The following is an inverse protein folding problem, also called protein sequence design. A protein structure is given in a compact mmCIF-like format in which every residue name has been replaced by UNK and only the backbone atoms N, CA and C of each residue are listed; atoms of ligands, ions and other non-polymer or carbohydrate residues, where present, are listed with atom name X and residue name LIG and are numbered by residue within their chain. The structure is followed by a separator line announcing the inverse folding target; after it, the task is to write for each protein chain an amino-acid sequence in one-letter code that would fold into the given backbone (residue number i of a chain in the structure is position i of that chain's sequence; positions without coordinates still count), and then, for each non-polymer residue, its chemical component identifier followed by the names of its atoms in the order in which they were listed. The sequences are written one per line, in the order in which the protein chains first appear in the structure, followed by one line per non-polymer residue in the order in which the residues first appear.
data_IF_732031553624
#
_entry.id   IF_732031553624
#
_cell.length_a   1.000
_cell.length_b   1.000
_cell.length_c   1.000
_cell.angle_alpha   90.00
_cell.angle_beta   90.00
_cell.angle_gamma   90.00
#
_symmetry.space_group_name_H-M   'P 1'
#
loop_
_entity.id
_entity.type
_entity.pdbx_description
1 polymer ?
#
# COMPACT_ATOMS: atom_id res chain seq x y z
N UNK A 1 -10.48 -8.14 -11.21
CA UNK A 1 -9.99 -6.84 -12.04
C UNK A 1 -10.76 -5.93 -12.01
N UNK A 2 -10.98 -5.02 -11.89
CA UNK A 2 -11.74 -4.16 -11.72
C UNK A 2 -11.38 -2.28 -11.55
N UNK A 3 -12.36 -1.36 -12.26
CA UNK A 3 -12.00 -0.05 -12.95
C UNK A 3 -12.05 0.74 -11.89
N UNK A 4 -11.31 1.53 -11.32
CA UNK A 4 -11.17 2.50 -10.22
C UNK A 4 -11.53 3.71 -11.21
N UNK A 5 -10.92 4.01 -12.24
CA UNK A 5 -11.02 5.24 -13.23
C UNK A 5 -10.87 5.21 -14.52
N UNK A 6 -11.91 6.09 -15.24
CA UNK A 6 -11.37 5.67 -16.75
C UNK A 6 -9.87 5.65 -17.48
N UNK A 7 -9.29 6.44 -16.81
CA UNK A 7 -8.17 6.74 -17.40
C UNK A 7 -7.06 5.34 -17.16
N UNK A 8 -7.24 4.55 -16.18
CA UNK A 8 -6.41 3.53 -15.16
C UNK A 8 -6.78 2.39 -16.15
N UNK A 9 -6.03 1.11 -16.14
CA UNK A 9 -6.48 -0.41 -16.29
C UNK A 9 -7.08 -0.51 -15.42
N UNK A 10 -8.05 -1.65 -15.29
CA UNK A 10 -8.43 -2.43 -14.39
C UNK A 10 -7.43 -3.37 -13.59
N UNK A 11 -7.29 -3.07 -11.94
CA UNK A 11 -6.30 -2.95 -11.23
C UNK A 11 -7.20 -4.18 -10.34
N UNK A 12 -5.99 -5.24 -9.79
CA UNK A 12 -6.44 -6.54 -8.92
C UNK A 12 -7.44 -6.18 -7.54
N UNK A 13 -8.22 -5.20 -7.94
CA UNK A 13 -9.35 -5.40 -6.67
C UNK A 13 -10.52 -6.02 -6.65
N UNK A 14 -11.13 -6.50 -5.40
CA UNK A 14 -12.28 -6.68 -5.47
C UNK A 14 -13.20 -5.76 -5.86
N UNK A 15 -14.49 -6.02 -6.96
CA UNK A 15 -15.51 -5.49 -6.89
C UNK A 15 -16.18 -4.69 -5.83
N UNK A 16 -16.38 -6.03 -5.18
CA UNK A 16 -17.12 -5.49 -3.78
C UNK A 16 -16.61 -4.51 -3.04
N UNK A 17 -15.16 -4.19 -2.48
CA UNK A 17 -14.42 -2.92 -1.57
C UNK A 17 -14.28 -2.27 -2.28
N UNK A 18 -14.03 -1.68 -4.20
CA UNK A 18 -14.31 -0.63 -4.96
C UNK A 18 -15.67 -0.29 -4.59
N UNK A 19 -16.78 -0.97 -4.33
CA UNK A 19 -18.23 -0.60 -3.99
C UNK A 19 -18.24 0.16 -2.87
N UNK A 20 -18.03 -0.35 -2.18
CA UNK A 20 -17.79 0.02 -0.89
C UNK A 20 -17.33 1.20 -0.12
N UNK A 21 -16.04 1.44 -1.02
CA UNK A 21 -15.39 2.72 -1.21
C UNK A 21 -16.20 3.88 -1.62
N UNK A 22 -16.68 3.68 -2.35
CA UNK A 22 -17.27 4.51 -3.24
C UNK A 22 -18.54 4.71 -2.66
N UNK A 23 -19.26 4.02 -2.30
CA UNK A 23 -20.19 4.20 -1.40
C UNK A 23 -20.30 5.29 -0.09
N UNK A 24 -18.89 4.60 0.23
CA UNK A 24 -18.31 5.49 2.00
C UNK A 24 -18.10 6.57 1.20
N UNK A 25 -17.51 7.76 0.36
CA UNK A 25 -17.75 8.87 -0.25
C UNK A 25 -16.27 8.70 -0.70
N UNK A 26 -15.68 7.62 -0.80
CA UNK A 26 -14.04 7.77 -1.97
C UNK A 26 -14.48 8.57 -3.15
N UNK A 27 -13.72 9.54 -3.77
CA UNK A 27 -13.47 9.61 -5.25
C UNK A 27 -12.04 9.88 -5.55
N UNK A 28 -11.59 9.41 -6.77
CA UNK A 28 -10.54 9.01 -7.62
C UNK A 28 -10.08 10.09 -8.38
N UNK A 29 -9.27 11.07 -8.63
CA UNK A 29 -8.83 11.78 -9.91
C UNK A 29 -7.42 11.67 -10.13
N UNK A 30 -6.81 11.85 -11.45
CA UNK A 30 -5.97 11.92 -12.27
C UNK A 30 -5.32 13.20 -12.57
N UNK A 31 -4.26 13.73 -11.92
CA UNK A 31 -3.74 15.26 -12.37
C UNK A 31 -3.68 15.52 -13.85
N UNK A 32 -2.70 14.72 -14.34
CA UNK A 32 -2.07 14.37 -15.60
C UNK A 32 -1.64 13.40 -16.79
N UNK A 33 -3.11 12.89 -17.18
CA UNK A 33 -2.93 11.02 -17.62
C UNK A 33 -1.56 10.61 -18.64
N UNK A 34 -0.47 12.09 -18.91
CA UNK A 34 0.32 11.95 -20.32
C UNK A 34 1.91 11.97 -19.31
N UNK A 35 1.72 12.88 -18.15
CA UNK A 35 3.42 12.59 -17.42
C UNK A 35 3.81 11.31 -17.09
N UNK A 36 5.07 11.29 -16.75
CA UNK A 36 5.59 9.62 -16.57
C UNK A 36 6.24 10.06 -14.70
N UNK A 37 5.97 10.87 -14.03
CA UNK A 37 6.22 10.75 -13.15
C UNK A 37 4.92 10.08 -11.72
N UNK A 38 5.24 9.17 -11.13
CA UNK A 38 4.08 8.57 -10.82
C UNK A 38 4.32 8.90 -9.01
N UNK A 39 3.28 8.53 -8.17
CA UNK A 39 2.88 8.85 -7.19
C UNK A 39 1.39 9.38 -6.63
N UNK A 40 1.12 9.55 -5.60
CA UNK A 40 -0.23 10.50 -5.12
C UNK A 40 -0.59 10.88 -3.82
N UNK A 41 -1.62 11.08 -3.49
CA UNK A 41 -1.89 10.68 -2.16
C UNK A 41 -3.19 10.60 -1.81
N UNK A 42 -3.50 9.63 -0.56
CA UNK A 42 -4.81 10.10 -0.38
C UNK A 42 -5.25 10.97 1.31
N UNK A 43 -6.38 11.89 0.66
CA UNK A 43 -6.70 12.89 1.50
C UNK A 43 -7.98 12.35 2.52
N UNK A 44 -7.39 12.01 3.45
CA UNK A 44 -8.53 11.69 4.11
C UNK A 44 -9.82 12.25 4.65
N UNK A 45 -9.53 13.56 4.64
CA UNK A 45 -10.46 14.51 5.04
C UNK A 45 -11.18 14.95 3.98
N UNK A 46 -10.94 14.27 2.84
CA UNK A 46 -12.09 14.54 1.29
C UNK A 46 -12.38 13.41 0.70
N UNK A 47 -12.06 12.41 1.59
CA UNK A 47 -12.26 10.72 1.15
C UNK A 47 -11.47 10.98 -0.63
N UNK A 48 -10.16 11.96 -0.69
CA UNK A 48 -10.29 11.95 -2.41
C UNK A 48 -8.61 10.94 -2.49
N UNK A 49 -8.73 9.93 -3.45
CA UNK A 49 -7.60 9.64 -3.96
C UNK A 49 -6.86 10.26 -5.15
N UNK A 50 -5.87 10.99 -5.27
CA UNK A 50 -5.37 11.92 -5.99
C UNK A 50 -4.57 11.84 -6.84
N UNK A 51 -4.16 11.10 -7.72
CA UNK A 51 -3.18 10.57 -8.64
C UNK A 51 -2.40 11.35 -9.18
N UNK A 52 -1.17 11.51 -9.58
CA UNK A 52 -0.52 12.26 -10.38
C UNK A 52 -0.25 12.12 -12.09
N UNK A 53 -0.34 10.75 -12.04
CA UNK A 53 -0.18 10.03 -13.40
C UNK A 53 -1.58 9.06 -13.57
N UNK A 54 -1.82 7.89 -14.50
CA UNK A 54 -2.11 7.18 -14.54
C UNK A 54 -1.26 5.88 -14.12
N UNK A 55 -0.18 5.66 -13.47
CA UNK A 55 1.03 4.70 -12.36
C UNK A 55 -0.09 3.72 -12.05
N UNK A 56 -0.40 2.52 -12.24
CA UNK A 56 -0.99 1.39 -11.32
C UNK A 56 -0.30 0.99 -10.14
N UNK A 57 0.72 1.23 -9.91
CA UNK A 57 1.46 1.21 -8.93
C UNK A 57 1.14 1.87 -7.42
N UNK A 58 1.25 3.74 -7.76
CA UNK A 58 0.52 4.86 -7.02
C UNK A 58 -0.77 4.20 -6.67
N UNK A 59 -1.51 3.94 -7.84
CA UNK A 59 -3.18 3.84 -8.46
C UNK A 59 -3.55 2.47 -6.99
N UNK A 60 -2.40 1.68 -6.97
CA UNK A 60 -2.49 0.54 -6.07
C UNK A 60 -2.35 0.96 -4.44
N UNK A 61 -1.18 1.70 -4.28
CA UNK A 61 -1.08 2.21 -3.43
C UNK A 61 -1.81 3.18 -2.16
N UNK A 62 -2.65 4.03 -2.97
CA UNK A 62 -3.05 5.34 -2.29
C UNK A 62 -4.72 4.83 -2.24
N UNK A 63 -5.35 3.65 -2.89
CA UNK A 63 -6.60 3.32 -2.82
C UNK A 63 -6.00 2.17 -1.48
N UNK A 64 -5.26 1.42 -1.43
CA UNK A 64 -5.05 0.49 -0.04
C UNK A 64 -5.25 1.75 1.01
N UNK A 65 -4.02 2.95 0.91
CA UNK A 65 -4.12 3.79 2.12
C UNK A 65 -6.02 4.13 2.43
N UNK A 66 -7.01 4.17 1.46
CA UNK A 66 -8.55 4.79 1.59
C UNK A 66 -9.00 3.80 2.02
N UNK A 67 -8.70 2.41 2.15
CA UNK A 67 -9.18 0.88 2.57
C UNK A 67 -9.01 0.73 3.97
N UNK A 68 -7.27 0.63 4.07
CA UNK A 68 -6.75 0.39 5.47
C UNK A 68 -7.28 1.50 6.71
N UNK A 69 -7.97 2.92 6.08
CA UNK A 69 -8.00 4.29 7.27
C UNK A 69 -9.09 3.77 8.19
N UNK A 70 -9.97 3.20 7.94
CA UNK A 70 -11.26 2.79 9.02
C UNK A 70 -10.77 1.85 9.69
N UNK A 71 -10.35 0.29 9.22
CA UNK A 71 -9.81 -0.76 9.33
C UNK A 71 -8.39 -0.55 10.32
N UNK A 72 -7.40 -0.12 10.31
CA UNK A 72 -6.54 0.27 11.43
C UNK A 72 -6.66 0.70 12.57
N UNK A 73 -7.89 1.49 12.99
CA UNK A 73 -8.45 2.13 14.00
C UNK A 73 -8.99 0.67 14.62
N UNK A 74 -9.75 -0.27 13.92
CA UNK A 74 -10.13 -1.33 14.65
C UNK A 74 -9.38 -2.08 15.80
N UNK A 75 -9.59 -2.44 17.02
CA UNK A 75 -9.03 -3.09 17.98
C UNK A 75 -7.43 -3.30 17.67
N UNK A 76 -6.67 -4.21 17.33
CA UNK A 76 -5.46 -4.73 17.40
C UNK A 76 -5.17 -4.54 15.93
N UNK A 77 -5.42 -4.14 14.81
CA UNK A 77 -5.15 -4.42 13.07
C UNK A 77 -4.11 -3.67 13.14
N UNK A 78 -3.52 -2.46 13.76
CA UNK A 78 -2.44 -1.41 13.41
C UNK A 78 -1.28 -2.24 13.97
N UNK A 79 -1.25 -3.09 15.43
CA UNK A 79 -0.36 -3.41 15.97
C UNK A 79 0.23 -4.64 15.46
N UNK A 80 -0.89 -5.29 14.44
CA UNK A 80 -1.06 -6.77 14.15
C UNK A 80 -0.38 -6.28 12.48
N UNK A 81 -0.91 -5.35 11.74
CA UNK A 81 -0.26 -4.80 10.54
C UNK A 81 1.47 -4.71 10.62
N UNK A 82 1.89 -4.20 12.05
CA UNK A 82 3.40 -3.54 11.95
C UNK A 82 4.45 -4.84 12.20
N UNK A 83 3.55 -6.01 13.35
CA UNK A 83 4.07 -6.88 13.85
C UNK A 83 4.38 -7.66 12.59
N UNK A 84 3.28 -7.60 11.34
CA UNK A 84 3.72 -8.76 10.40
C UNK A 84 4.54 -8.26 8.88
N UNK A 85 4.61 -6.81 8.86
CA UNK A 85 5.69 -6.33 8.60
C UNK A 85 7.21 -6.07 8.91
N UNK A 86 7.46 -5.96 10.30
CA UNK A 86 8.63 -6.31 11.07
C UNK A 86 8.81 -8.32 10.80
N UNK A 87 7.91 -8.87 10.79
CA UNK A 87 8.27 -10.31 10.73
C UNK A 87 8.66 -10.81 8.66
N UNK A 88 7.73 -10.06 7.83
CA UNK A 88 8.25 -10.12 6.51
C UNK A 88 9.45 -9.18 6.42
N UNK A 89 10.22 -8.56 7.24
CA UNK A 89 11.42 -8.12 6.70
C UNK A 89 12.57 -9.14 7.02
N UNK A 90 12.02 -10.38 7.82
CA UNK A 90 12.78 -10.89 7.96
C UNK A 90 12.80 -12.13 7.20
N UNK A 91 11.47 -12.05 6.14
CA UNK A 91 11.60 -13.39 5.35
C UNK A 91 12.46 -13.85 4.67
N UNK A 92 12.59 -15.01 4.05
CA UNK A 92 14.07 -15.65 3.24
C UNK A 92 13.29 -16.92 2.41
N UNK A 93 12.24 -16.60 2.04
CA UNK A 93 11.24 -17.37 0.75
C UNK A 93 11.44 -16.01 -0.47
N UNK A 94 11.79 -17.17 -1.08
CA UNK A 94 12.10 -16.13 -2.32
C UNK A 94 11.20 -15.66 -2.78
N UNK A 95 10.00 -16.75 -3.26
CA UNK A 95 8.59 -16.64 -3.56
C UNK A 95 8.30 -15.06 -3.09
N UNK A 96 8.76 -14.21 -2.01
CA UNK A 96 7.83 -13.01 -1.19
C UNK A 96 9.29 -12.23 -1.30
N UNK A 97 10.31 -12.35 -1.91
CA UNK A 97 11.46 -11.34 -1.69
C UNK A 97 11.18 -9.84 -2.18
N UNK A 98 10.49 -9.72 -2.93
CA UNK A 98 9.96 -8.21 -3.47
C UNK A 98 9.23 -7.78 -1.86
N UNK A 99 8.55 -8.23 -1.79
CA UNK A 99 7.36 -7.64 -0.39
C UNK A 99 8.71 -7.92 0.74
N UNK A 100 9.27 -9.02 0.94
CA UNK A 100 10.33 -8.85 2.20
C UNK A 100 10.84 -7.42 1.89
N UNK A 101 11.86 -7.29 0.94
CA UNK A 101 12.59 -5.99 0.58
C UNK A 101 11.84 -4.85 1.32
N UNK A 102 10.70 -4.54 0.32
CA UNK A 102 9.67 -3.54 1.11
C UNK A 102 9.48 -2.99 2.38
N UNK A 103 9.43 -4.46 3.08
CA UNK A 103 9.38 -4.38 4.30
C UNK A 103 10.55 -4.27 5.28
N UNK A 104 11.97 -4.80 4.85
CA UNK A 104 12.66 -4.16 5.27
C UNK A 104 13.03 -2.80 5.18
N UNK A 105 12.64 -2.27 4.13
CA UNK A 105 12.75 -0.64 4.24
C UNK A 105 11.98 0.30 5.20
N UNK A 106 10.50 -0.07 5.27
CA UNK A 106 10.16 0.58 6.22
C UNK A 106 10.32 -0.22 8.00
N UNK A 107 11.42 -0.99 8.32
CA UNK A 107 11.77 -1.26 9.46
C UNK A 107 13.06 -0.78 10.00
N UNK A 108 13.81 -1.14 8.67
CA UNK A 108 15.25 -0.32 8.82
C UNK A 108 15.71 0.81 8.01
N UNK A 109 14.90 1.50 7.09
CA UNK A 109 14.86 2.40 6.27
C UNK A 109 16.00 1.85 4.93
N UNK A 110 16.25 2.69 4.30
CA UNK A 110 17.11 2.68 2.70
C UNK A 110 18.36 3.46 3.20
N UNK A 111 19.63 2.91 3.56
CA UNK A 111 21.13 3.03 3.61
C UNK A 111 21.31 4.20 2.47
N UNK A 112 20.74 3.92 0.74
CA UNK A 112 21.60 4.59 0.18
C UNK A 112 20.55 5.73 -0.05
N UNK A 113 19.47 5.94 0.58
CA UNK A 113 18.57 7.39 0.41
C UNK A 113 19.16 8.31 2.08
N UNK A 114 19.98 9.00 1.51
CA UNK A 114 20.37 10.05 2.24
C UNK A 114 19.25 11.03 2.53
N UNK A 115 19.46 11.34 4.43
CA UNK A 115 18.43 12.64 4.48
C UNK A 115 19.34 13.07 5.83
N UNK A 116 19.94 14.49 5.61
CA UNK A 116 20.23 14.81 6.37
C UNK A 116 20.11 15.38 7.66
N UNK A 117 18.37 15.55 7.84
CA UNK A 117 17.42 15.31 8.88
C UNK A 117 17.35 14.15 9.68
N UNK A 118 18.24 12.82 9.47
CA UNK A 118 17.79 11.77 9.42
C UNK A 118 19.11 11.52 10.55
N UNK A 119 19.37 11.00 12.12
CA UNK A 119 20.08 10.58 13.09
C UNK A 119 21.01 9.71 12.02
N UNK A 120 21.00 9.15 11.28
CA UNK A 120 21.88 8.33 10.50
C UNK A 120 22.15 8.09 9.55
N UNK A 121 21.72 9.67 8.85
CA UNK A 121 22.10 10.25 7.96
C UNK A 121 21.44 9.84 6.35
N UNK A 122 20.52 8.67 6.75
CA UNK A 122 19.65 8.09 5.69
C UNK A 122 18.20 7.90 6.33
N UNK A 123 16.99 7.92 5.53
CA UNK A 123 15.64 7.69 5.63
C UNK A 123 15.65 6.20 6.68
N UNK A 124 15.19 6.45 7.97
CA UNK A 124 15.22 5.44 8.59
C UNK A 124 13.90 4.03 8.74
N UNK A 125 13.55 4.50 7.75
CA UNK A 125 11.89 3.89 7.25
C UNK A 125 10.46 4.33 8.43
N UNK A 126 9.54 3.77 8.07
CA UNK A 126 8.17 4.19 8.17
C UNK A 126 8.06 3.93 10.04
N UNK A 127 8.26 3.07 10.20
CA UNK A 127 8.06 2.33 11.58
C UNK A 127 9.02 2.50 12.43
N UNK A 128 10.07 3.31 12.39
CA UNK A 128 10.87 4.13 12.95
C UNK A 128 10.50 5.40 13.76
N UNK A 129 10.00 5.46 14.90
CA UNK A 129 9.66 6.53 15.60
C UNK A 129 8.16 7.00 15.50
N UNK A 130 7.23 6.67 14.41
CA UNK A 130 6.01 7.12 14.01
C UNK A 130 5.21 5.88 14.08
N UNK A 131 5.91 4.73 13.78
CA UNK A 131 4.95 3.66 13.68
C UNK A 131 4.18 3.09 12.96
N UNK A 132 4.61 3.87 11.68
CA UNK A 132 3.52 4.22 10.69
C UNK A 132 3.01 2.67 9.75
N UNK A 133 1.91 2.44 10.31
CA UNK A 133 0.69 1.01 9.68
C UNK A 133 0.74 1.17 8.43
N UNK A 134 0.30 2.70 8.24
CA UNK A 134 -0.50 3.35 7.23
C UNK A 134 0.23 2.84 5.91
N UNK A 135 1.39 3.74 5.80
CA UNK A 135 2.48 3.35 4.85
C UNK A 135 3.06 1.60 4.60
N UNK A 136 3.22 1.44 5.31
CA UNK A 136 3.52 -0.47 5.18
C UNK A 136 2.46 -0.62 4.95
N UNK A 137 1.37 -0.65 5.31
CA UNK A 137 0.37 -1.49 4.55
C UNK A 137 -0.45 -1.18 2.71
N UNK A 138 -0.19 0.62 2.91
CA UNK A 138 -0.51 0.44 1.39
C UNK A 138 0.51 0.16 0.62
N UNK A 139 2.00 0.25 0.78
CA UNK A 139 3.25 -0.16 0.50
C UNK A 139 3.42 -1.72 0.17
N UNK A 140 3.23 -2.27 1.16
CA UNK A 140 3.20 -3.66 0.87
C UNK A 140 2.10 -4.27 -0.68
N UNK A 141 0.84 -3.46 -1.06
CA UNK A 141 -0.11 -4.01 -1.40
C UNK A 141 0.39 -3.24 -3.14
N UNK A 142 1.45 -1.99 -2.95
CA UNK A 142 1.86 -1.50 -4.17
C UNK A 142 2.99 -2.62 -4.44
N UNK A 143 3.81 -3.20 -3.65
CA UNK A 143 5.23 -3.72 -4.04
C UNK A 143 5.11 -5.15 -4.89
N UNK A 144 3.83 -5.10 -4.32
CA UNK A 144 3.29 -7.06 -5.23
C UNK A 144 2.45 -6.61 -6.07
N UNK A 145 2.13 -5.41 -7.11
CA UNK A 145 1.26 -5.19 -7.69
C UNK A 145 -0.11 -5.56 -7.27
N UNK A 146 -0.77 -5.46 -5.81
CA UNK A 146 -2.09 -6.12 -5.44
C UNK A 146 -2.22 -7.12 -6.19
N UNK A 147 -0.90 -8.63 -6.56
CA UNK A 147 -0.97 -9.85 -6.41
C UNK A 147 -0.86 -10.34 -4.64
N UNK A 148 -2.08 -10.84 -4.20
CA UNK A 148 -2.07 -11.32 -3.10
C UNK A 148 -1.31 -12.52 -2.59
N UNK A 149 -1.02 -13.58 -3.75
CA UNK A 149 -0.23 -14.68 -3.82
C UNK A 149 1.64 -14.30 -3.50
N UNK A 150 2.01 -12.86 -4.09
CA UNK A 150 2.89 -12.82 -3.52
C UNK A 150 3.43 -12.36 -1.90
N UNK A 151 2.55 -12.09 -1.25
CA UNK A 151 2.33 -12.30 0.40
C UNK A 151 2.61 -13.66 0.86
N UNK A 152 3.15 -13.39 1.84
CA UNK A 152 2.92 -14.94 2.70
C UNK A 152 1.52 -14.93 3.74
N UNK A 153 1.18 -16.47 3.56
CA UNK A 153 -0.18 -16.58 4.96
C UNK A 153 -0.20 -15.45 5.80
N UNK A 154 0.46 -15.03 6.50
CA UNK A 154 0.22 -14.18 7.71
C UNK A 154 0.11 -12.70 7.58
N UNK A 155 0.26 -12.30 6.21
CA UNK A 155 0.20 -11.11 5.60
C UNK A 155 -1.32 -11.19 4.65
N UNK A 156 -1.57 -12.32 4.01
CA UNK A 156 -2.68 -12.06 3.00
C UNK A 156 -3.92 -12.28 4.18
N UNK A 157 -4.44 -12.21 5.15
CA UNK A 157 -5.10 -11.66 5.45
C UNK A 157 -5.95 -10.42 5.65
N UNK A 158 -4.99 -9.29 6.02
CA UNK A 158 -5.40 -7.79 6.14
C UNK A 158 -5.34 -7.34 4.71
N UNK A 159 -5.50 -8.01 3.64
CA UNK A 159 -5.72 -7.65 1.99
C UNK A 159 -6.95 -8.38 1.13
N UNK A 160 -7.39 -9.71 2.16
CA UNK A 160 -8.19 -11.05 1.31
C UNK A 160 -10.26 -10.28 0.95
N UNK A 161 -10.15 -8.89 1.80
CA UNK A 161 -11.35 -8.58 1.16
C UNK A 161 -10.95 -6.80 0.31
N UNK A 162 -9.75 -6.78 0.08
CA UNK A 162 -9.52 -5.17 -0.85
C UNK A 162 -9.13 -5.96 -2.22
N UNK A 163 -8.11 -6.92 -2.37
CA UNK A 163 -7.84 -7.72 -3.60
C UNK A 163 -8.01 -8.77 -3.68
N UNK A 164 -8.45 -9.06 -5.22
CA UNK A 164 -8.69 -10.06 -5.75
C UNK A 164 -7.37 -11.62 -5.35
N UNK A 165 -7.86 -12.43 -5.39
CA UNK A 165 -7.05 -13.49 -5.65
C UNK A 165 -7.19 -13.83 -7.34
N UNK A 166 -5.51 -14.55 -7.56
CA UNK A 166 -5.61 -14.87 -9.01
C UNK A 166 -6.47 -16.20 -9.61
N UNK A 167 -7.58 -16.00 -10.86
CA UNK A 167 -8.02 -16.82 -11.43
C UNK A 167 -7.36 -18.20 -11.25
N UNK A 168 -7.69 -18.78 -10.86
CA UNK A 168 -7.23 -19.94 -10.94
C UNK A 168 -6.84 -20.88 -12.42
#
# INVERSE_FOLDING_TARGET
MYEIHTAIAPLPFRPEAIDWLFRWGMRVTVRDTRSASGGGYWWPDRKLVELFTTQEEAAIHEVAHAWWHSRRLEGVNAAKMIVATVRLSEETDRRFERAAQVAGYYVYGIPGQKDDASPTGWWMGQLVGQGNDWECYAGLASAVMGRIEQLPDYVRPFYAELLDEPAA
#
